data_IF_930221268630
#
_entry.id   IF_930221268630
#
_cell.length_a   1.000
_cell.length_b   1.000
_cell.length_c   1.000
_cell.angle_alpha   90.00
_cell.angle_beta   90.00
_cell.angle_gamma   90.00
#
_symmetry.space_group_name_H-M   'P 1'
#
loop_
_entity.id
_entity.type
_entity.pdbx_description
1 polymer ?
#
# COMPACT_ATOMS: atom_id res chain seq x y z
N UNK A 1 15.91 -4.93 4.01
CA UNK A 1 16.20 -7.15 4.64
C UNK A 1 15.17 -7.35 3.58
N UNK A 2 15.09 -8.48 3.25
CA UNK A 2 14.32 -9.55 3.00
C UNK A 2 12.96 -9.52 3.53
N UNK A 3 11.97 -9.48 2.44
CA UNK A 3 10.32 -9.70 3.12
C UNK A 3 9.97 -11.38 2.90
N UNK A 4 9.92 -11.82 3.88
CA UNK A 4 8.65 -13.24 3.76
C UNK A 4 7.39 -12.76 3.26
N UNK A 5 6.90 -13.44 2.39
CA UNK A 5 5.74 -13.46 1.55
C UNK A 5 4.86 -14.55 2.02
N UNK A 6 4.13 -14.66 2.74
CA UNK A 6 2.71 -15.16 2.65
C UNK A 6 1.25 -14.88 2.39
N UNK A 7 0.40 -15.97 1.76
CA UNK A 7 -0.95 -15.36 1.39
C UNK A 7 -1.82 -16.27 2.34
N UNK A 8 -1.75 -15.74 3.39
CA UNK A 8 -2.93 -15.87 4.53
C UNK A 8 -4.90 -16.09 3.85
N UNK A 9 -5.08 -16.79 4.26
CA UNK A 9 -6.82 -17.20 3.95
C UNK A 9 -7.70 -16.07 4.45
N UNK A 10 -8.38 -15.59 4.28
CA UNK A 10 -9.22 -14.21 4.82
C UNK A 10 -8.69 -13.23 5.33
N UNK A 11 -7.87 -12.92 4.39
CA UNK A 11 -7.24 -11.52 4.73
C UNK A 11 -8.28 -9.82 3.76
N UNK A 12 -7.96 -9.17 4.49
CA UNK A 12 -9.02 -8.38 4.66
C UNK A 12 -8.57 -6.86 4.55
N UNK A 13 -9.40 -5.75 3.72
CA UNK A 13 -9.26 -4.10 3.51
C UNK A 13 -8.75 -3.79 4.93
N UNK A 14 -10.22 -3.78 6.12
CA UNK A 14 -9.61 -3.69 6.95
C UNK A 14 -8.65 -3.77 7.85
N UNK A 15 -8.21 -4.91 7.74
CA UNK A 15 -6.92 -5.52 8.39
C UNK A 15 -5.50 -4.56 7.86
N UNK A 16 -5.14 -4.45 6.45
CA UNK A 16 -4.40 -3.81 5.76
C UNK A 16 -4.91 -2.34 6.31
N UNK A 17 -5.89 -1.53 6.38
CA UNK A 17 -5.71 -0.54 7.00
C UNK A 17 -5.64 -0.17 8.47
N UNK A 18 -6.03 -1.08 9.41
CA UNK A 18 -5.78 -1.52 10.59
C UNK A 18 -3.94 -1.02 10.92
N UNK A 19 -3.24 -2.09 10.10
CA UNK A 19 -1.95 -2.49 10.36
C UNK A 19 -0.94 -1.39 9.42
N UNK A 20 -2.10 -0.12 8.92
CA UNK A 20 -1.26 1.22 8.42
C UNK A 20 -2.20 2.24 8.79
N UNK A 21 -2.22 2.86 10.33
CA UNK A 21 -2.30 3.93 10.65
C UNK A 21 -2.58 5.67 10.08
N UNK A 22 -1.09 5.67 9.32
CA UNK A 22 -0.71 6.65 8.71
C UNK A 22 -1.11 6.82 7.18
N UNK A 23 -1.68 5.71 6.92
CA UNK A 23 -2.54 5.74 5.39
C UNK A 23 -3.26 6.58 5.36
N UNK A 24 -3.71 7.72 4.56
CA UNK A 24 -5.14 7.94 4.83
C UNK A 24 -6.01 7.87 3.31
N UNK A 25 -7.15 8.48 4.15
CA UNK A 25 -8.15 8.23 2.54
C UNK A 25 -7.34 8.50 1.23
N UNK A 26 -7.55 7.56 0.08
CA UNK A 26 -7.47 7.04 -1.22
C UNK A 26 -5.96 6.39 -1.45
N UNK A 27 -5.80 6.20 -0.41
CA UNK A 27 -4.20 4.85 -0.17
C UNK A 27 -3.19 6.12 -0.08
N UNK A 28 -3.03 7.19 0.57
CA UNK A 28 -2.11 8.01 0.76
C UNK A 28 -1.10 8.28 1.37
N UNK A 29 -0.03 8.53 1.75
CA UNK A 29 0.70 8.66 2.88
C UNK A 29 2.07 9.49 2.78
N UNK A 30 2.56 10.38 3.32
CA UNK A 30 3.48 11.30 3.64
C UNK A 30 4.45 11.02 4.91
N UNK A 31 5.81 10.91 4.90
CA UNK A 31 6.45 10.72 6.22
C UNK A 31 6.14 11.81 7.06
N UNK A 32 6.32 11.65 8.29
CA UNK A 32 5.62 12.79 9.34
C UNK A 32 6.69 13.81 10.19
N UNK A 33 7.60 12.77 10.09
CA UNK A 33 8.96 12.98 10.38
C UNK A 33 10.22 13.80 9.19
N UNK A 34 10.03 13.78 8.37
CA UNK A 34 10.42 14.72 7.45
C UNK A 34 9.54 15.08 5.96
N UNK A 35 10.43 15.54 5.04
CA UNK A 35 10.43 16.14 3.95
C UNK A 35 10.76 14.60 3.07
N UNK A 36 9.95 14.24 1.97
CA UNK A 36 10.17 13.23 1.71
C UNK A 36 10.71 13.95 -0.13
N UNK A 37 11.61 13.27 -0.24
CA UNK A 37 12.70 13.67 -1.22
C UNK A 37 11.59 13.44 -3.30
N UNK A 38 11.15 12.20 -3.03
CA UNK A 38 10.09 12.09 -3.82
C UNK A 38 8.48 11.88 -3.40
N UNK A 39 7.69 12.43 -4.42
CA UNK A 39 6.60 12.62 -4.69
C UNK A 39 6.12 11.23 -5.97
N UNK A 40 5.70 10.26 -5.53
CA UNK A 40 5.36 9.26 -6.08
C UNK A 40 3.50 8.78 -6.30
N UNK A 41 3.28 8.67 -7.63
CA UNK A 41 2.16 7.90 -7.96
C UNK A 41 1.83 6.55 -8.55
N UNK A 42 1.48 5.42 -7.70
CA UNK A 42 1.46 4.01 -8.28
C UNK A 42 0.41 4.09 -8.75
N UNK A 43 0.21 3.51 -10.41
CA UNK A 43 -0.80 3.18 -10.89
C UNK A 43 -0.65 1.39 -10.92
N UNK A 44 -1.72 1.20 -10.65
CA UNK A 44 -2.01 -0.69 -10.66
C UNK A 44 -3.06 -1.00 -11.56
N UNK A 45 -2.62 -1.24 -12.89
CA UNK A 45 -3.96 -1.87 -13.57
C UNK A 45 -4.63 -3.05 -12.78
N UNK A 46 -6.17 -3.16 -12.45
CA UNK A 46 -6.88 -3.93 -11.84
C UNK A 46 -7.86 -4.63 -13.06
N UNK A 47 -8.31 -5.60 -12.85
CA UNK A 47 -9.52 -6.39 -13.26
C UNK A 47 -9.93 -7.68 -12.84
N UNK A 48 -11.28 -7.41 -12.09
CA UNK A 48 -11.42 -9.03 -11.71
C UNK A 48 -10.65 -9.78 -10.36
N UNK A 49 -9.74 -9.26 -10.13
CA UNK A 49 -8.35 -9.44 -8.67
C UNK A 49 -8.36 -9.07 -7.76
N UNK A 50 -9.43 -8.75 -7.12
CA UNK A 50 -9.90 -7.95 -5.51
C UNK A 50 -8.55 -9.26 -4.37
N UNK A 51 -8.69 -10.11 -4.55
CA UNK A 51 -8.09 -11.33 -3.53
C UNK A 51 -6.31 -10.65 -3.88
N UNK A 52 -5.55 -10.42 -5.06
CA UNK A 52 -4.30 -10.28 -5.20
C UNK A 52 -4.31 -9.02 -4.82
N UNK A 53 -5.09 -8.07 -5.16
CA UNK A 53 -4.65 -6.36 -4.67
C UNK A 53 -4.71 -6.17 -3.18
N UNK A 54 -5.60 -7.06 -2.54
CA UNK A 54 -5.46 -7.18 -1.14
C UNK A 54 -3.95 -7.75 -0.51
N UNK A 55 -3.34 -8.73 -0.96
CA UNK A 55 -2.38 -9.05 -0.80
C UNK A 55 -1.19 -8.42 -0.66
N UNK A 56 -1.36 -7.38 -2.37
CA UNK A 56 -0.46 -6.12 -2.96
C UNK A 56 -0.24 -5.12 -1.76
N UNK A 57 -1.78 -4.93 -1.54
CA UNK A 57 -1.29 -3.92 -0.18
C UNK A 57 -1.23 -3.73 0.60
N UNK A 58 -1.43 -5.05 1.36
CA UNK A 58 -0.81 -5.32 2.73
C UNK A 58 0.86 -5.31 2.70
N UNK A 59 1.23 -5.92 1.38
CA UNK A 59 2.89 -5.83 1.66
C UNK A 59 3.54 -4.19 1.52
N UNK A 60 2.91 -3.71 0.40
CA UNK A 60 3.32 -2.46 -0.72
C UNK A 60 3.37 -1.35 0.59
N UNK A 61 2.32 -0.94 0.96
CA UNK A 61 2.27 0.09 2.07
C UNK A 61 2.87 -0.27 3.06
N UNK A 62 3.84 -1.07 3.83
CA UNK A 62 4.84 -1.11 4.85
C UNK A 62 6.41 -0.56 3.63
N UNK A 63 6.42 -1.35 3.06
CA UNK A 63 7.34 -1.51 2.17
C UNK A 63 7.64 -0.05 1.66
N UNK A 64 6.60 0.63 0.83
CA UNK A 64 6.78 2.36 1.10
C UNK A 64 7.20 3.14 1.77
N UNK A 65 6.24 3.10 2.84
CA UNK A 65 6.79 3.58 3.61
C UNK A 65 7.94 3.77 4.59
N UNK A 66 8.59 2.17 4.62
CA UNK A 66 9.77 1.93 5.17
C UNK A 66 10.95 2.93 4.14
N UNK A 67 10.28 3.39 3.07
CA UNK A 67 11.10 4.37 1.89
C UNK A 67 11.47 5.95 1.79
N UNK A 68 10.47 5.77 3.03
CA UNK A 68 10.35 7.37 3.44
C UNK A 68 9.45 8.51 2.40
N UNK A 69 8.71 7.55 1.09
CA UNK A 69 8.74 8.13 -0.16
C UNK A 69 6.95 8.83 0.35
N UNK A 70 6.66 9.82 -0.14
CA UNK A 70 5.50 10.62 -0.14
C UNK A 70 4.45 9.94 -1.15
N UNK A 71 3.66 8.99 -1.54
CA UNK A 71 2.78 8.10 -2.32
C UNK A 71 1.48 8.08 -2.25
N UNK A 72 0.80 8.07 -3.23
CA UNK A 72 -0.29 7.83 -3.64
C UNK A 72 -0.65 6.23 -4.96
N UNK A 73 -1.56 5.47 -3.91
CA UNK A 73 -1.78 4.41 -5.00
C UNK A 73 -3.25 4.62 -5.57
N UNK A 74 -3.11 4.22 -7.09
CA UNK A 74 -4.22 4.02 -7.82
C UNK A 74 -4.72 3.16 -8.22
N UNK A 75 -5.64 2.71 -7.95
CA UNK A 75 -6.22 1.67 -8.51
C UNK A 75 -7.03 1.30 -9.61
N UNK A 76 -6.54 1.83 -10.91
CA UNK A 76 -7.94 1.83 -12.46
C UNK A 76 -8.30 0.37 -13.12
N UNK A 77 -9.57 0.45 -12.52
CA UNK A 77 -10.67 -0.40 -13.24
C UNK A 77 -10.31 -0.84 -14.46
N UNK A 78 -10.18 -1.85 -15.21
CA UNK A 78 -10.86 -1.82 -16.78
C UNK A 78 -11.28 -2.87 -16.82
#
# INVERSE_FOLDING_TARGET
>A
GPIRVTFPSGLTLKEVQRKNPLVVHGGRYRPPDCEARHRTAIVIPHRHREHHLKFLLYYLHPFLQRQQLQYGIYVIHQ
#
